data_IF_170962902067
#
_entry.id   IF_170962902067
#
_cell.length_a   1.000
_cell.length_b   1.000
_cell.length_c   1.000
_cell.angle_alpha   90.00
_cell.angle_beta   90.00
_cell.angle_gamma   90.00
#
_symmetry.space_group_name_H-M   'P 1'
#
loop_
_entity.id
_entity.type
_entity.pdbx_description
1 polymer ?
#
# COMPACT_ATOMS: atom_id res chain seq x y z
N UNK A 1 6.44 -13.32 -10.37
CA UNK A 1 4.60 -13.70 -10.60
C UNK A 1 4.54 -12.59 -11.28
N UNK A 2 3.58 -12.36 -12.25
CA UNK A 2 2.71 -10.93 -12.38
C UNK A 2 2.90 -9.92 -12.06
N UNK A 3 2.97 -8.76 -12.44
CA UNK A 3 2.57 -7.52 -11.09
C UNK A 3 0.83 -7.65 -11.29
N UNK A 4 0.04 -7.19 -10.44
CA UNK A 4 -1.17 -7.37 -9.96
C UNK A 4 -1.36 -6.46 -9.69
N UNK A 5 -2.25 -5.42 -10.11
CA UNK A 5 -2.57 -4.06 -9.64
C UNK A 5 -3.68 -4.19 -8.53
N UNK A 6 -3.92 -3.82 -7.35
CA UNK A 6 -5.18 -4.18 -6.30
C UNK A 6 -5.96 -2.96 -6.21
N UNK A 7 -5.33 -1.75 -6.32
CA UNK A 7 -6.05 -0.50 -6.44
C UNK A 7 -5.62 0.43 -6.73
N UNK A 8 -6.00 1.58 -7.07
CA UNK A 8 -5.32 2.90 -6.49
C UNK A 8 -5.28 3.28 -5.09
N UNK A 9 -4.45 3.59 -4.61
CA UNK A 9 -4.87 4.32 -3.17
C UNK A 9 -4.76 5.73 -3.39
N UNK A 10 -5.20 6.33 -2.05
CA UNK A 10 -5.38 7.67 -2.04
C UNK A 10 -3.69 7.45 -0.52
N UNK A 11 -3.30 8.32 -0.57
CA UNK A 11 -2.39 8.84 0.58
C UNK A 11 -2.21 10.19 1.24
N UNK A 12 -2.40 10.64 2.42
CA UNK A 12 -2.62 12.21 2.69
C UNK A 12 -1.16 12.40 3.51
N UNK A 13 -0.47 13.24 3.02
CA UNK A 13 0.57 13.56 3.20
C UNK A 13 0.36 14.56 4.79
N UNK A 14 1.54 14.29 5.09
CA UNK A 14 1.87 15.39 6.67
C UNK A 14 2.00 16.82 6.51
N UNK A 15 2.26 17.50 5.24
CA UNK A 15 1.62 18.47 4.73
C UNK A 15 -0.11 19.05 4.03
N UNK A 16 -0.40 18.12 4.65
CA UNK A 16 -2.32 18.05 4.23
C UNK A 16 -2.31 17.43 2.76
N UNK A 17 -1.15 18.05 2.45
CA UNK A 17 -1.56 17.16 0.42
C UNK A 17 -1.88 16.09 0.06
N UNK A 18 -2.48 15.28 -0.47
CA UNK A 18 -3.03 14.79 -0.91
C UNK A 18 -2.39 13.48 -2.37
N UNK A 19 -1.75 12.59 -2.25
CA UNK A 19 -1.38 11.91 -3.76
C UNK A 19 -1.96 10.57 -3.85
N UNK A 20 -2.05 9.78 -4.69
CA UNK A 20 -2.43 8.91 -5.41
C UNK A 20 -1.44 7.98 -5.91
N UNK A 21 -1.74 7.06 -6.15
CA UNK A 21 -1.05 5.85 -6.78
C UNK A 21 -1.79 4.17 -6.61
N UNK A 22 -1.10 3.24 -7.55
CA UNK A 22 -1.32 2.21 -7.23
C UNK A 22 -0.95 1.51 -6.16
N UNK A 23 -1.44 0.17 -5.67
CA UNK A 23 -0.82 -0.45 -4.89
C UNK A 23 -1.03 -2.18 -6.02
N UNK A 24 0.21 -2.42 -5.95
CA UNK A 24 0.76 -3.91 -6.93
C UNK A 24 1.16 -4.73 -6.19
N UNK A 25 0.23 -5.94 -5.95
CA UNK A 25 0.88 -7.05 -5.38
C UNK A 25 2.25 -8.04 -5.80
N UNK A 26 3.21 -7.68 -5.26
CA UNK A 26 4.59 -8.52 -5.48
C UNK A 26 4.98 -9.41 -5.31
N UNK A 27 4.36 -10.20 -4.40
CA UNK A 27 4.27 -11.33 -3.74
C UNK A 27 3.40 -11.92 -2.91
N UNK A 28 2.99 -12.84 -2.41
CA UNK A 28 1.80 -12.96 -1.97
C UNK A 28 1.17 -12.81 -0.49
N UNK A 29 2.02 -11.63 0.45
CA UNK A 29 2.24 -10.90 1.12
C UNK A 29 2.77 -9.60 0.91
N UNK A 30 3.11 -9.10 -0.10
CA UNK A 30 3.98 -7.86 -0.35
C UNK A 30 3.43 -7.01 -1.18
N UNK A 31 2.99 -5.62 -1.15
CA UNK A 31 2.47 -4.45 -1.68
C UNK A 31 3.44 -3.70 -2.22
N UNK A 32 3.17 -3.02 -3.58
CA UNK A 32 4.19 -2.17 -3.24
C UNK A 32 3.20 -0.68 -3.54
N UNK A 33 3.50 0.42 -2.88
CA UNK A 33 2.42 1.60 -3.22
C UNK A 33 3.71 2.24 -4.04
N UNK A 34 2.93 2.79 -5.02
CA UNK A 34 4.03 4.16 -6.08
C UNK A 34 2.88 5.06 -6.54
N UNK A 35 3.64 6.24 -5.83
CA UNK A 35 2.86 7.61 -6.51
C UNK A 35 3.12 7.74 -8.71
N UNK A 36 1.96 7.53 -8.65
CA UNK A 36 2.13 8.01 -10.14
C UNK A 36 1.37 8.99 -10.78
N UNK A 37 0.63 10.11 -9.88
CA UNK A 37 0.08 11.26 -10.53
C UNK A 37 0.77 12.52 -9.59
N UNK A 38 1.91 12.85 -9.26
CA UNK A 38 2.49 13.90 -9.01
C UNK A 38 3.84 13.67 -9.29
N UNK A 39 4.67 14.75 -9.23
CA UNK A 39 6.06 15.25 -9.32
C UNK A 39 6.76 14.59 -7.99
N UNK A 40 6.25 14.04 -7.02
CA UNK A 40 6.65 13.45 -6.19
C UNK A 40 7.31 11.84 -6.25
N UNK A 41 8.45 11.40 -6.56
CA UNK A 41 8.66 10.73 -6.34
C UNK A 41 9.20 10.01 -5.01
N UNK A 42 7.80 9.02 -4.82
CA UNK A 42 7.39 8.19 -3.36
C UNK A 42 7.00 7.01 -3.73
N UNK A 43 7.85 6.14 -3.43
CA UNK A 43 7.24 4.45 -2.72
C UNK A 43 7.51 3.74 -2.09
N UNK A 44 6.98 3.08 -1.80
CA UNK A 44 7.74 1.78 -0.40
C UNK A 44 6.55 0.66 -0.49
N UNK A 45 7.45 -0.39 -0.40
CA UNK A 45 6.34 -1.78 -0.03
C UNK A 45 6.40 -2.11 1.13
N UNK A 46 5.32 -2.75 1.35
CA UNK A 46 4.51 -2.83 3.05
C UNK A 46 4.10 -4.42 2.70
N UNK A 47 4.62 -4.94 3.81
CA UNK A 47 3.89 -6.15 4.04
C UNK A 47 3.15 -6.36 5.73
N UNK A 48 2.60 -7.64 6.01
CA UNK A 48 1.89 -7.68 7.53
C UNK A 48 3.11 -8.50 8.10
N UNK A 49 3.75 -8.20 9.56
CA UNK A 49 4.50 -8.79 10.16
C UNK A 49 3.61 -9.90 10.94
N UNK A 50 4.67 -10.54 11.54
CA UNK A 50 3.88 -11.82 12.33
C UNK A 50 2.36 -11.65 13.45
N UNK A 51 2.46 -10.50 13.85
CA UNK A 51 1.34 -9.64 14.56
C UNK A 51 -0.15 -9.40 13.72
N UNK A 52 0.52 -9.21 12.68
CA UNK A 52 -0.75 -9.08 11.36
C UNK A 52 -0.60 -7.52 11.60
N UNK A 53 0.35 -7.23 11.93
CA UNK A 53 0.43 -5.07 11.52
C UNK A 53 1.12 -5.26 10.33
N UNK A 54 0.33 -3.73 9.82
CA UNK A 54 1.34 -3.24 8.34
C UNK A 54 2.41 -2.60 9.08
N UNK A 55 4.02 -3.05 8.22
CA UNK A 55 4.96 -2.91 8.14
C UNK A 55 5.85 -2.92 6.60
N UNK A 56 6.96 -1.66 6.58
CA UNK A 56 7.79 -1.74 5.99
C UNK A 56 8.57 -2.72 5.11
N UNK A 57 8.32 -3.48 3.85
CA UNK A 57 8.75 -4.75 3.91
C UNK A 57 10.46 -4.97 3.36
N UNK A 58 11.09 -3.55 3.18
CA UNK A 58 12.59 -3.45 2.97
C UNK A 58 13.22 -3.12 4.10
N UNK A 59 14.85 -3.35 3.35
CA UNK A 59 15.46 -2.30 4.53
C UNK A 59 15.63 -0.95 3.23
N UNK A 60 14.99 0.12 4.39
CA UNK A 60 14.02 1.68 3.66
C UNK A 60 14.98 2.33 2.94
N UNK A 61 14.92 2.53 1.47
CA UNK A 61 15.24 3.70 1.32
C UNK A 61 14.52 5.31 1.85
N UNK A 62 14.78 5.77 2.99
CA UNK A 62 14.58 6.64 3.39
C UNK A 62 13.28 6.60 4.63
N UNK A 63 13.08 7.66 5.84
CA UNK A 63 12.07 7.58 6.73
C UNK A 63 10.19 7.78 6.16
N UNK A 64 10.18 6.69 5.55
CA UNK A 64 8.79 6.60 5.40
C UNK A 64 8.08 6.85 6.62
N UNK A 65 7.21 7.71 7.00
CA UNK A 65 6.34 7.38 7.90
C UNK A 65 5.48 6.49 8.31
N UNK A 66 5.42 6.25 9.87
CA UNK A 66 4.38 4.27 10.54
C UNK A 66 2.61 5.59 9.53
N UNK A 67 2.45 6.41 9.76
CA UNK A 67 1.35 6.45 9.52
C UNK A 67 0.72 6.44 7.60
N UNK A 68 1.79 6.94 7.03
CA UNK A 68 1.72 6.34 5.55
C UNK A 68 1.60 4.88 5.17
N UNK A 69 2.19 3.86 6.10
CA UNK A 69 2.45 2.38 6.15
C UNK A 69 0.77 2.13 6.66
N UNK A 70 0.51 2.63 7.72
CA UNK A 70 -1.19 2.53 8.12
C UNK A 70 -2.14 2.93 7.33
N UNK A 71 -2.33 3.85 6.56
CA UNK A 71 -3.61 4.45 5.66
C UNK A 71 -3.32 3.64 4.34
N UNK A 72 -2.13 3.50 3.97
CA UNK A 72 -2.07 2.49 2.37
C UNK A 72 -2.80 0.94 2.66
N UNK A 73 -1.88 0.27 3.98
CA UNK A 73 -2.46 -1.02 5.00
C UNK A 73 -3.99 -0.87 5.22
N UNK A 74 -4.22 -0.29 5.22
CA UNK A 74 -5.87 0.15 5.77
C UNK A 74 -6.62 -0.19 4.49
N UNK A 75 -5.89 0.59 3.41
CA UNK A 75 -7.13 0.21 1.99
C UNK A 75 -6.87 -0.75 1.44
N UNK A 76 -5.44 -1.19 1.62
CA UNK A 76 -5.29 -3.00 1.00
C UNK A 76 -6.42 -3.96 1.51
N UNK A 77 -6.28 -3.88 3.22
CA UNK A 77 -7.26 -4.51 4.37
C UNK A 77 -8.71 -4.42 3.58
N UNK A 78 -9.28 -3.13 3.22
CA UNK A 78 -10.60 -2.83 2.78
C UNK A 78 -10.91 -3.78 1.45
N UNK A 79 -9.66 -3.55 0.59
CA UNK A 79 -10.09 -4.26 -0.68
C UNK A 79 -9.75 -5.78 -1.18
N UNK A 80 -8.81 -6.21 0.11
CA UNK A 80 -9.01 -7.92 0.01
C UNK A 80 -10.30 -7.95 0.43
N UNK A 81 -10.52 -7.68 1.74
CA UNK A 81 -12.30 -7.87 2.37
C UNK A 81 -13.29 -7.65 1.28
N UNK A 82 -13.53 -6.99 0.14
CA UNK A 82 -14.58 -6.48 -0.65
C UNK A 82 -14.21 -7.65 -1.27
N UNK A 83 -13.07 -8.05 -2.43
CA UNK A 83 -12.72 -8.96 -3.49
C UNK A 83 -13.04 -10.68 -2.92
N UNK A 84 -12.80 -10.51 -1.09
CA UNK A 84 -13.24 -12.09 -0.64
C UNK A 84 -14.83 -11.96 -0.08
N UNK A 85 -15.39 -11.03 -0.24
CA UNK A 85 -16.90 -11.04 0.05
C UNK A 85 -17.67 -11.16 -1.31
N UNK A 86 -16.51 -10.74 -2.43
CA UNK A 86 -17.76 -11.30 -4.13
C UNK A 86 -17.39 -12.21 -4.86
N UNK A 87 -16.36 -13.19 -4.09
CA UNK A 87 -16.58 -14.83 -4.53
C UNK A 87 -17.01 -15.75 -3.69
N UNK A 88 -17.88 -14.76 -2.44
CA UNK A 88 -18.90 -15.60 -1.76
C UNK A 88 -20.50 -15.60 -2.15
N UNK A 89 -20.46 -14.81 -3.42
CA UNK A 89 -21.69 -14.23 -3.68
C UNK A 89 -21.52 -15.28 -5.08
#
# INVERSE_FOLDING_TARGET
MPEIILNVAELKLSDNSVTYGPVIQTAENEYLFRNTFSSLDLYFTLKKNADGNWEYADEALADIPKNYIEQIGLQIDQKNRALGKEVLK
#
